data_IF_329639218867
#
_entry.id   IF_329639218867
#
_cell.length_a   1.000
_cell.length_b   1.000
_cell.length_c   1.000
_cell.angle_alpha   90.00
_cell.angle_beta   90.00
_cell.angle_gamma   90.00
#
_symmetry.space_group_name_H-M   'P 1'
#
loop_
_entity.id
_entity.type
_entity.pdbx_description
1 polymer ?
#
# COMPACT_ATOMS: atom_id res chain seq x y z
N UNK A 1 4.42 -4.95 -6.69
CA UNK A 1 3.42 -4.38 -5.00
C UNK A 1 2.61 -5.83 -5.10
N UNK A 2 3.27 -6.73 -4.11
CA UNK A 2 2.92 -8.18 -3.84
C UNK A 2 2.39 -8.03 -2.30
N UNK A 3 1.35 -9.32 -1.98
CA UNK A 3 1.22 -9.28 -0.36
C UNK A 3 0.59 -7.85 -0.02
N UNK A 4 0.26 -6.99 -0.33
CA UNK A 4 -0.43 -5.74 0.39
C UNK A 4 -1.82 -5.95 -0.70
N UNK A 5 -3.04 -5.53 0.11
CA UNK A 5 -4.13 -5.65 0.17
C UNK A 5 -4.72 -4.32 -0.43
N UNK A 6 -4.14 -3.69 0.51
CA UNK A 6 -4.38 -2.10 0.33
C UNK A 6 -4.21 -1.66 -1.62
N UNK A 7 -2.49 -1.41 -1.84
CA UNK A 7 -2.31 -1.63 -3.32
C UNK A 7 -2.85 -2.30 -4.34
N UNK A 8 -3.42 -3.70 -3.89
CA UNK A 8 -4.36 -4.58 -4.79
C UNK A 8 -5.77 -3.62 -5.40
N UNK A 9 -6.19 -3.00 -3.74
CA UNK A 9 -7.30 -2.10 -3.93
C UNK A 9 -7.31 -0.50 -4.59
N UNK A 10 -6.55 -0.11 -4.69
CA UNK A 10 -6.12 0.94 -5.35
C UNK A 10 -5.73 0.41 -7.04
N UNK A 11 -5.00 -0.07 -6.98
CA UNK A 11 -4.45 -0.79 -8.89
C UNK A 11 -6.13 -0.79 -9.15
N UNK A 12 -6.74 -1.85 -8.75
CA UNK A 12 -8.60 -2.42 -8.83
C UNK A 12 -9.40 -0.70 -9.55
N UNK A 13 -8.73 -0.15 -8.61
CA UNK A 13 -9.75 1.72 -8.72
C UNK A 13 -9.31 2.34 -9.84
N UNK A 14 -7.74 2.46 -9.66
CA UNK A 14 -7.09 3.28 -10.96
C UNK A 14 -7.43 2.99 -12.33
N UNK A 15 -7.61 1.59 -12.54
CA UNK A 15 -8.57 0.41 -13.71
C UNK A 15 -9.60 1.28 -13.99
N UNK A 16 -10.52 1.01 -13.23
CA UNK A 16 -11.91 1.41 -13.14
C UNK A 16 -12.40 2.87 -13.19
N UNK A 17 -11.71 3.30 -12.59
CA UNK A 17 -12.04 5.08 -12.67
C UNK A 17 -11.35 5.92 -12.98
N UNK A 18 -9.78 5.50 -13.42
CA UNK A 18 -9.59 6.26 -13.75
C UNK A 18 -8.59 6.20 -14.75
N UNK A 19 -9.22 5.46 -15.99
CA UNK A 19 -8.31 5.03 -17.23
C UNK A 19 -7.17 4.58 -17.08
N UNK A 20 -6.17 4.15 -16.11
CA UNK A 20 -5.15 3.02 -15.69
C UNK A 20 -5.26 2.18 -16.52
N UNK A 21 -3.81 1.31 -17.23
CA UNK A 21 -3.26 0.35 -17.98
C UNK A 21 -4.35 -1.04 -17.07
N UNK A 22 -5.26 -1.79 -17.89
CA UNK A 22 -5.65 -3.45 -17.58
C UNK A 22 -5.19 -4.38 -17.58
N UNK A 23 -4.11 -4.07 -18.49
CA UNK A 23 -3.16 -4.97 -18.75
C UNK A 23 -2.21 -5.09 -17.69
N UNK A 24 -1.85 -6.09 -17.33
CA UNK A 24 -0.96 -6.55 -15.67
C UNK A 24 0.18 -6.06 -16.21
N UNK A 25 1.09 -6.81 -17.51
CA UNK A 25 2.22 -6.06 -18.08
C UNK A 25 3.10 -4.65 -18.07
N UNK A 26 1.64 -4.06 -18.22
CA UNK A 26 1.89 -2.53 -18.77
C UNK A 26 1.85 -1.85 -16.74
N UNK A 27 3.36 -1.26 -16.90
CA UNK A 27 3.45 -0.44 -15.56
C UNK A 27 2.95 0.87 -15.65
N UNK A 28 2.09 0.97 -14.46
CA UNK A 28 1.25 2.21 -13.89
C UNK A 28 2.13 4.02 -14.21
N UNK A 29 3.38 4.03 -14.04
CA UNK A 29 4.23 4.83 -13.90
C UNK A 29 4.25 5.46 -12.64
N UNK A 30 3.82 4.83 -11.81
CA UNK A 30 3.48 5.46 -10.24
C UNK A 30 4.55 4.75 -8.94
N UNK A 31 5.87 5.22 -8.72
CA UNK A 31 6.45 4.45 -7.79
C UNK A 31 5.55 4.30 -6.69
N UNK A 32 5.86 3.27 -5.89
CA UNK A 32 5.11 2.95 -4.67
C UNK A 32 5.53 2.24 -3.52
N UNK A 33 6.04 2.60 -2.15
CA UNK A 33 7.03 1.78 -1.40
C UNK A 33 5.64 1.17 -0.52
N UNK A 34 7.05 -0.44 -0.41
CA UNK A 34 5.73 -1.42 0.05
C UNK A 34 6.35 -2.52 0.99
N UNK A 35 6.30 -3.32 1.90
CA UNK A 35 6.90 -4.63 2.16
C UNK A 35 6.54 -6.01 1.34
N UNK A 36 7.57 -6.83 1.40
CA UNK A 36 7.07 -8.38 1.09
C UNK A 36 6.78 -8.91 2.35
N UNK A 37 6.42 -8.27 3.46
CA UNK A 37 6.03 -8.96 5.20
C UNK A 37 4.68 -9.31 4.55
N UNK A 38 4.20 -10.57 4.82
CA UNK A 38 2.40 -10.61 5.13
C UNK A 38 2.34 -9.92 6.17
N UNK A 39 0.56 -9.75 5.87
CA UNK A 39 -0.22 -9.05 6.87
C UNK A 39 -0.03 -9.53 8.35
N UNK A 40 0.13 -9.41 9.49
CA UNK A 40 -0.05 -10.16 10.49
C UNK A 40 -1.40 -10.01 10.74
N UNK A 41 -2.70 -11.02 11.40
CA UNK A 41 -3.75 -10.16 11.89
C UNK A 41 -4.23 -10.96 13.53
N UNK A 42 -4.54 -9.44 14.34
CA UNK A 42 -4.54 -10.49 15.85
C UNK A 42 -5.68 -10.95 15.77
N UNK A 43 -5.65 -12.10 16.56
CA UNK A 43 -6.18 -13.20 17.41
C UNK A 43 -7.10 -12.96 18.53
N UNK A 44 -8.18 -13.64 18.75
CA UNK A 44 -8.58 -13.24 19.90
C UNK A 44 -7.95 -13.97 21.65
N UNK A 45 -6.93 -14.54 21.20
CA UNK A 45 -5.75 -15.10 22.05
C UNK A 45 -4.73 -13.94 22.70
N UNK A 46 -4.76 -12.90 21.78
CA UNK A 46 -3.89 -11.64 22.14
C UNK A 46 -2.65 -12.21 20.82
N UNK A 47 -2.44 -13.25 20.39
CA UNK A 47 -1.36 -13.71 19.95
C UNK A 47 -1.77 -12.97 18.07
N UNK A 48 -0.75 -13.25 17.12
CA UNK A 48 -0.71 -12.79 15.87
C UNK A 48 -0.46 -13.42 14.80
N UNK A 49 -1.31 -13.95 13.75
CA UNK A 49 -0.64 -14.88 12.27
C UNK A 49 -0.89 -14.39 11.37
N UNK A 50 -0.80 -15.14 10.00
CA UNK A 50 -1.28 -14.76 8.75
C UNK A 50 -2.72 -15.01 8.25
N UNK A 51 -3.43 -16.04 9.32
CA UNK A 51 -4.72 -15.48 9.39
C UNK A 51 -5.51 -14.76 9.60
N UNK A 52 -6.67 -14.38 8.26
CA UNK A 52 -7.53 -12.80 8.64
C UNK A 52 -8.50 -14.09 9.41
N UNK A 53 -8.95 -12.92 10.66
CA UNK A 53 -10.35 -14.37 11.40
C UNK A 53 -11.55 -13.62 10.27
N UNK A 54 -12.18 -14.70 11.10
CA UNK A 54 -13.46 -14.64 10.61
C UNK A 54 -14.51 -13.14 11.18
N UNK A 55 -14.26 -12.48 11.45
CA UNK A 55 -15.33 -11.61 11.89
C UNK A 55 -16.45 -11.08 10.67
N UNK A 56 -17.40 -11.20 11.85
CA UNK A 56 -18.59 -11.18 11.02
C UNK A 56 -19.18 -9.64 10.89
N UNK A 57 -19.66 -9.57 9.83
CA UNK A 57 -20.30 -8.04 9.11
C UNK A 57 -20.45 -7.02 9.93
N UNK A 58 -20.35 -6.92 11.46
CA UNK A 58 -20.62 -5.85 12.58
C UNK A 58 -19.17 -5.32 13.08
N UNK A 59 -18.15 -6.14 12.77
CA UNK A 59 -16.95 -6.48 13.93
C UNK A 59 -15.98 -5.18 12.84
N UNK A 60 -16.37 -5.19 11.42
CA UNK A 60 -15.27 -4.28 11.06
C UNK A 60 -15.46 -2.87 11.10
N UNK A 61 -17.09 -2.34 11.62
CA UNK A 61 -17.78 -1.02 12.25
C UNK A 61 -17.25 -0.93 14.07
N UNK A 62 -16.76 -1.54 14.48
CA UNK A 62 -16.51 -1.20 15.33
C UNK A 62 -14.84 -0.22 15.56
N UNK A 63 -15.23 0.82 16.65
CA UNK A 63 -13.96 1.70 16.53
C UNK A 63 -12.89 1.34 17.29
N UNK A 64 -12.65 -0.43 18.02
CA UNK A 64 -11.85 -0.29 19.06
C UNK A 64 -10.42 -1.18 17.99
N UNK A 65 -9.49 -1.58 18.91
CA UNK A 65 -8.32 -2.04 18.36
C UNK A 65 -8.20 -3.42 18.06
N UNK A 66 -9.44 -3.78 17.93
CA UNK A 66 -9.89 -5.54 18.12
C UNK A 66 -9.85 -5.80 16.49
N UNK A 67 -10.42 -5.20 15.57
CA UNK A 67 -10.91 -5.02 14.33
C UNK A 67 -9.76 -4.90 13.57
N UNK A 68 -9.11 -3.60 13.61
CA UNK A 68 -8.22 -3.37 12.90
C UNK A 68 -6.70 -3.76 12.84
N UNK A 69 -6.18 -3.76 11.72
CA UNK A 69 -4.65 -3.53 11.88
C UNK A 69 -4.46 -2.85 12.51
N UNK A 70 -3.17 -3.87 13.62
CA UNK A 70 -1.82 -2.96 14.16
C UNK A 70 -0.94 -1.73 13.29
N UNK A 71 -0.28 -0.79 14.25
CA UNK A 71 0.85 0.00 13.65
C UNK A 71 1.62 0.15 14.61
N UNK A 72 3.13 0.31 14.20
CA UNK A 72 4.55 0.75 14.80
C UNK A 72 5.25 1.97 13.95
N UNK A 73 5.69 2.80 15.00
CA UNK A 73 6.57 4.25 14.26
C UNK A 73 7.16 3.75 13.58
N UNK A 74 8.07 2.75 14.01
CA UNK A 74 9.65 2.35 13.43
C UNK A 74 8.84 1.79 12.27
N UNK A 75 8.24 1.35 12.10
CA UNK A 75 8.33 0.83 10.03
C UNK A 75 7.28 1.65 9.67
N UNK A 76 6.58 2.56 10.31
CA UNK A 76 5.86 3.72 9.25
C UNK A 76 6.37 5.02 8.77
N UNK A 77 7.45 4.91 10.06
CA UNK A 77 8.53 6.03 9.42
C UNK A 77 9.91 5.32 8.29
N UNK A 78 9.89 4.33 8.59
CA UNK A 78 10.96 3.50 7.36
C UNK A 78 10.17 3.77 6.07
N UNK A 79 9.04 3.49 5.92
CA UNK A 79 8.32 3.62 4.90
C UNK A 79 8.35 4.93 4.21
N UNK A 80 8.13 6.04 5.17
CA UNK A 80 7.63 7.19 4.94
C UNK A 80 9.40 8.21 4.35
N UNK A 81 10.22 7.57 5.22
CA UNK A 81 11.76 7.92 4.67
C UNK A 81 12.41 7.78 3.26
N UNK A 82 11.89 5.95 3.08
CA UNK A 82 11.98 5.42 1.70
C UNK A 82 11.03 6.18 0.36
N UNK A 83 9.89 6.50 0.75
CA UNK A 83 9.23 7.71 0.02
C UNK A 83 9.84 9.29 -0.17
N UNK A 84 10.41 9.23 0.59
CA UNK A 84 10.72 10.66 0.45
C UNK A 84 11.97 10.54 -0.29
N UNK A 85 13.24 9.62 0.35
CA UNK A 85 14.42 9.14 -0.57
C UNK A 85 13.79 9.01 -1.75
N UNK A 86 13.01 8.61 -2.19
CA UNK A 86 12.37 8.80 -3.73
C UNK A 86 11.87 9.74 -4.75
N UNK A 87 11.17 10.75 -3.69
CA UNK A 87 10.60 11.41 -4.68
C UNK A 87 11.64 12.51 -4.22
N UNK A 88 12.61 12.92 -3.11
CA UNK A 88 13.94 13.64 -3.78
C UNK A 88 14.54 13.35 -5.04
N UNK A 89 15.16 11.99 -4.97
CA UNK A 89 15.54 11.33 -6.40
C UNK A 89 14.81 11.92 -7.61
N UNK A 90 13.44 11.83 -7.90
CA UNK A 90 12.77 12.29 -9.02
C UNK A 90 12.98 13.59 -9.28
N UNK A 91 13.08 14.39 -8.24
CA UNK A 91 12.68 15.98 -7.93
C UNK A 91 14.28 16.75 -8.78
N UNK A 92 15.47 15.71 -8.25
CA UNK A 92 16.58 16.23 -8.49
C UNK A 92 17.23 15.34 -9.75
N UNK A 93 16.37 15.27 -10.79
CA UNK A 93 16.55 14.59 -11.81
C UNK A 93 16.16 16.03 -12.64
N UNK A 94 17.41 15.91 -14.03
CA UNK A 94 17.76 17.66 -14.51
C UNK A 94 15.91 17.00 -15.74
N UNK A 95 15.53 18.02 -15.82
CA UNK A 95 14.23 18.51 -16.48
C UNK A 95 14.96 18.51 -18.16
N UNK A 96 14.44 16.81 -18.76
CA UNK A 96 14.42 17.27 -19.83
C UNK A 96 13.92 18.09 -20.67
N UNK A 97 14.93 18.72 -21.33
CA UNK A 97 13.72 20.09 -21.98
C UNK A 97 13.19 19.52 -22.65
N UNK A 98 11.76 19.77 -23.11
CA UNK A 98 11.17 20.03 -24.39
C UNK A 98 11.33 20.23 -25.59
N UNK A 99 11.89 19.38 -26.34
CA UNK A 99 12.28 19.62 -27.80
C UNK A 99 11.43 19.86 -28.26
N UNK A 100 11.20 21.12 -28.87
CA UNK A 100 9.27 21.60 -30.00
C UNK A 100 9.54 20.61 -30.83
N UNK A 101 8.39 20.18 -31.29
CA UNK A 101 8.13 19.48 -32.53
C UNK A 101 8.24 20.77 -33.66
#
# INVERSE_FOLDING_TARGET
TEHDAMMALIRKKLRSDFNFPKNASRYFGVPAVYSLENVKYPQADGTVCGIRPNLGADAALKLDCGAGLGAATHITGAFAFAAVGKALEMLMKPKKSATPA
#
